data_IF_768473954676
#
_entry.id   IF_768473954676
#
_cell.length_a   1.000
_cell.length_b   1.000
_cell.length_c   1.000
_cell.angle_alpha   90.00
_cell.angle_beta   90.00
_cell.angle_gamma   90.00
#
_symmetry.space_group_name_H-M   'P 1'
#
loop_
_entity.id
_entity.type
_entity.pdbx_description
1 polymer ?
#
# COMPACT_ATOMS: atom_id res chain seq x y z
N UNK A 1 -13.42 34.18 2.36
CA UNK A 1 -13.65 33.68 0.64
C UNK A 1 -13.13 32.58 0.27
N UNK A 2 -14.03 31.99 -0.21
CA UNK A 2 -13.43 30.64 -0.98
C UNK A 2 -12.61 30.86 -2.18
N UNK A 3 -11.59 30.78 -1.84
CA UNK A 3 -10.59 30.49 -3.10
C UNK A 3 -10.96 29.31 -3.83
N UNK A 4 -11.42 29.59 -5.15
CA UNK A 4 -11.57 28.74 -6.30
C UNK A 4 -11.53 27.72 -6.29
N UNK A 5 -12.01 26.45 -6.44
CA UNK A 5 -11.94 25.16 -6.89
C UNK A 5 -11.27 25.16 -8.18
N UNK A 6 -9.98 25.62 -8.52
CA UNK A 6 -8.93 25.66 -9.48
C UNK A 6 -8.02 23.99 -8.83
N UNK A 7 -7.95 23.03 -9.72
CA UNK A 7 -7.05 21.99 -9.93
C UNK A 7 -5.82 22.32 -9.61
N UNK A 8 -4.97 21.75 -9.23
CA UNK A 8 -3.48 21.81 -9.52
C UNK A 8 -3.14 21.26 -10.84
N UNK A 9 -2.93 22.28 -11.30
CA UNK A 9 -1.98 21.37 -12.85
C UNK A 9 -0.66 22.05 -12.62
N UNK A 10 0.51 22.29 -12.04
CA UNK A 10 1.37 22.32 -12.07
C UNK A 10 2.01 22.74 -10.42
N UNK A 11 3.38 22.64 -10.36
CA UNK A 11 4.13 23.54 -8.98
C UNK A 11 3.58 24.61 -8.36
N UNK A 12 3.77 25.32 -9.17
CA UNK A 12 3.24 26.37 -8.90
C UNK A 12 1.81 26.80 -8.28
N UNK A 13 0.77 26.22 -8.90
CA UNK A 13 -0.22 26.06 -8.68
C UNK A 13 -0.15 24.98 -6.76
N UNK A 14 0.35 23.83 -6.82
CA UNK A 14 0.62 23.69 -5.98
C UNK A 14 1.08 24.26 -4.78
N UNK A 15 2.01 25.17 -5.06
CA UNK A 15 2.78 26.23 -3.88
C UNK A 15 1.85 27.36 -3.63
N UNK A 16 0.32 27.79 -4.60
CA UNK A 16 0.06 28.90 -4.33
C UNK A 16 -1.60 28.42 -3.58
N UNK A 17 -1.60 27.18 -3.49
CA UNK A 17 -2.18 26.30 -2.40
C UNK A 17 -2.39 26.87 -1.15
N UNK A 18 -3.91 27.73 -0.59
CA UNK A 18 -3.97 28.38 0.55
C UNK A 18 -3.91 27.04 2.01
N UNK A 19 -3.22 27.44 3.00
CA UNK A 19 -3.15 26.40 4.06
C UNK A 19 -4.83 25.99 4.62
N UNK A 20 -5.58 26.87 4.36
CA UNK A 20 -6.76 26.12 4.44
C UNK A 20 -7.68 25.40 3.57
N UNK A 21 -7.09 25.03 2.66
CA UNK A 21 -7.72 24.08 1.64
C UNK A 21 -8.27 22.63 1.91
N UNK A 22 -9.50 22.79 1.98
CA UNK A 22 -10.10 21.20 2.24
C UNK A 22 -9.98 20.33 1.25
N UNK A 23 -10.00 20.52 -0.17
CA UNK A 23 -9.76 19.25 -1.05
C UNK A 23 -8.69 19.80 -2.21
N UNK A 24 -7.94 18.92 -2.03
CA UNK A 24 -7.00 19.16 -2.92
C UNK A 24 -6.92 18.16 -4.24
N UNK A 25 -7.33 18.98 -5.63
CA UNK A 25 -7.28 18.24 -6.60
C UNK A 25 -6.07 18.26 -7.73
N UNK A 26 -5.17 17.44 -8.41
CA UNK A 26 -4.52 17.35 -9.07
C UNK A 26 -4.87 16.63 -10.27
N UNK A 27 -4.48 17.48 -11.86
CA UNK A 27 -5.36 16.50 -12.66
C UNK A 27 -4.26 15.95 -13.19
N UNK A 28 -5.11 15.23 -14.45
CA UNK A 28 -4.17 13.86 -15.17
C UNK A 28 -3.15 15.01 -15.84
N UNK A 29 -1.96 13.93 -15.71
CA UNK A 29 -0.72 14.73 -16.50
C UNK A 29 0.24 15.86 -16.03
N UNK A 30 -0.46 16.14 -14.43
CA UNK A 30 0.14 17.18 -13.98
C UNK A 30 1.40 17.01 -13.30
N UNK A 31 2.02 18.74 -12.64
CA UNK A 31 3.21 18.36 -11.15
C UNK A 31 4.57 18.18 -11.73
N UNK A 32 5.10 17.58 -12.77
CA UNK A 32 5.90 16.55 -13.87
C UNK A 32 7.45 17.69 -13.97
N UNK A 33 7.17 19.16 -13.24
CA UNK A 33 8.12 19.67 -13.57
C UNK A 33 9.53 18.71 -13.02
N UNK A 34 10.99 18.78 -13.62
CA UNK A 34 11.56 18.61 -13.47
C UNK A 34 12.55 18.84 -11.35
N UNK A 35 12.27 20.24 -11.18
CA UNK A 35 12.79 20.40 -9.93
C UNK A 35 11.51 20.29 -8.76
N UNK A 36 10.60 19.54 -9.36
CA UNK A 36 9.23 19.08 -8.14
C UNK A 36 9.82 17.46 -7.54
N UNK A 37 10.74 17.60 -6.92
CA UNK A 37 11.42 16.47 -6.21
C UNK A 37 10.56 16.06 -4.70
N UNK A 38 10.06 16.87 -4.14
CA UNK A 38 9.58 16.79 -3.00
C UNK A 38 8.09 16.62 -2.78
N UNK A 39 7.22 16.30 -2.68
CA UNK A 39 6.17 16.38 -2.27
C UNK A 39 5.31 16.41 -1.02
N UNK A 40 4.81 17.57 -0.44
CA UNK A 40 4.82 17.55 1.40
C UNK A 40 3.34 18.31 1.41
N UNK A 41 2.56 17.57 1.79
CA UNK A 41 1.20 17.61 2.26
C UNK A 41 1.12 18.40 3.49
N UNK A 42 1.94 18.41 4.58
CA UNK A 42 1.34 18.18 6.58
C UNK A 42 1.32 19.82 5.77
N UNK A 43 1.26 20.80 5.26
CA UNK A 43 1.05 22.02 5.83
C UNK A 43 -0.56 22.43 5.71
N UNK A 44 -1.51 21.46 5.32
CA UNK A 44 -2.68 21.62 4.74
C UNK A 44 -3.76 21.45 6.10
N UNK A 45 -3.43 21.98 6.96
CA UNK A 45 -3.89 21.00 8.09
C UNK A 45 -5.37 21.07 8.60
N UNK A 46 -6.52 21.71 7.35
CA UNK A 46 -8.10 21.70 7.18
C UNK A 46 -8.29 20.75 5.96
N UNK A 47 -6.69 20.08 5.63
CA UNK A 47 -7.09 19.27 3.79
C UNK A 47 -7.86 17.84 4.39
N UNK A 48 -9.14 17.81 4.01
CA UNK A 48 -10.10 16.53 4.11
C UNK A 48 -10.03 15.62 2.98
N UNK A 49 -9.22 16.09 1.56
CA UNK A 49 -9.33 15.27 0.67
C UNK A 49 -8.05 15.39 -0.36
N UNK A 50 -7.16 14.01 -0.93
CA UNK A 50 -6.24 14.42 -1.39
C UNK A 50 -6.79 13.36 -2.72
N UNK A 51 -6.88 13.86 -3.73
CA UNK A 51 -7.24 13.77 -5.19
C UNK A 51 -6.42 13.83 -5.96
N UNK A 52 -5.46 12.76 -6.76
CA UNK A 52 -3.74 12.89 -7.48
C UNK A 52 -4.85 12.38 -8.76
N UNK A 53 -4.45 13.20 -10.33
CA UNK A 53 -4.69 12.30 -11.30
C UNK A 53 -3.48 11.60 -12.22
N UNK A 54 -3.79 10.86 -13.36
CA UNK A 54 -2.86 9.81 -13.26
C UNK A 54 -1.59 10.89 -14.72
N UNK A 55 -0.57 10.01 -13.96
CA UNK A 55 0.56 10.28 -14.93
C UNK A 55 1.44 11.62 -14.12
N UNK A 56 0.66 11.75 -13.20
CA UNK A 56 0.95 13.17 -12.46
C UNK A 56 2.40 12.56 -11.25
N UNK A 57 3.07 14.01 -11.19
CA UNK A 57 4.48 14.07 -10.35
C UNK A 57 5.49 12.88 -10.70
N UNK A 58 5.92 12.97 -11.61
CA UNK A 58 6.69 11.67 -11.99
C UNK A 58 8.24 12.06 -11.78
N UNK A 59 8.03 13.30 -11.08
CA UNK A 59 10.02 13.64 -10.84
C UNK A 59 9.76 13.79 -9.24
N UNK A 60 8.70 13.10 -8.46
CA UNK A 60 8.51 13.58 -7.08
C UNK A 60 9.47 12.34 -6.65
N UNK A 61 10.15 12.41 -5.89
CA UNK A 61 11.32 11.49 -5.21
C UNK A 61 10.34 10.98 -3.89
N UNK A 62 10.15 11.98 -2.91
CA UNK A 62 9.64 12.13 -1.52
C UNK A 62 8.05 12.55 -1.35
N UNK A 63 7.21 11.40 -1.27
CA UNK A 63 5.58 11.98 -0.73
C UNK A 63 5.41 11.97 0.32
N UNK A 64 5.24 12.71 1.33
CA UNK A 64 5.07 12.99 2.41
C UNK A 64 3.46 13.55 2.96
N UNK A 65 2.70 12.38 3.65
CA UNK A 65 1.03 12.97 4.12
C UNK A 65 0.95 12.33 5.62
N UNK A 66 1.65 13.99 6.62
CA UNK A 66 1.66 14.09 7.58
C UNK A 66 0.82 14.28 8.50
N UNK A 67 0.58 13.87 9.62
CA UNK A 67 -0.09 14.99 10.94
C UNK A 67 -1.53 16.02 10.20
N UNK A 68 -1.92 15.04 9.12
CA UNK A 68 -3.63 15.89 8.40
C UNK A 68 -4.88 15.11 9.36
N UNK A 69 -4.83 15.81 10.58
CA UNK A 69 -5.79 15.36 11.25
C UNK A 69 -7.43 15.80 10.64
N UNK A 70 -7.76 16.03 9.73
CA UNK A 70 -9.02 16.19 9.13
C UNK A 70 -9.25 15.43 7.71
N UNK A 71 -7.86 14.59 7.21
CA UNK A 71 -7.96 13.70 6.04
C UNK A 71 -8.47 13.11 5.81
N UNK A 72 -9.67 12.85 5.36
CA UNK A 72 -10.31 11.57 5.13
C UNK A 72 -10.43 10.75 4.33
N UNK A 73 -9.60 10.96 2.83
CA UNK A 73 -9.53 10.10 1.95
C UNK A 73 -8.19 10.77 1.11
N UNK A 74 -7.32 9.68 0.47
CA UNK A 74 -6.32 9.97 -0.17
C UNK A 74 -6.63 8.81 -1.47
N UNK A 75 -6.27 9.36 -2.95
CA UNK A 75 -6.38 9.02 -3.77
C UNK A 75 -5.26 8.99 -4.92
N UNK A 76 -4.73 8.67 -5.26
CA UNK A 76 -3.57 8.44 -6.31
C UNK A 76 -4.08 7.64 -7.38
N UNK A 77 -4.59 8.31 -8.95
CA UNK A 77 -4.39 7.97 -10.19
C UNK A 77 -3.45 7.03 -10.87
N UNK A 78 -3.43 6.57 -11.82
CA UNK A 78 -2.56 5.56 -12.43
C UNK A 78 -1.37 6.25 -12.52
N UNK A 79 0.03 5.12 -13.26
CA UNK A 79 1.05 5.39 -13.78
C UNK A 79 1.52 7.33 -12.91
N UNK A 80 1.25 6.94 -11.70
CA UNK A 80 1.78 8.46 -10.88
C UNK A 80 3.27 7.82 -10.00
N UNK A 81 3.75 9.35 -9.90
CA UNK A 81 4.65 8.91 -9.13
C UNK A 81 6.28 7.81 -9.60
N UNK A 82 6.28 7.85 -10.74
CA UNK A 82 6.71 7.16 -11.65
C UNK A 82 8.40 7.58 -11.85
N UNK A 83 8.85 8.04 -10.75
CA UNK A 83 10.23 8.60 -11.07
C UNK A 83 11.41 7.61 -11.99
N UNK A 84 12.15 8.72 -12.62
CA UNK A 84 13.54 7.62 -12.87
C UNK A 84 14.48 7.41 -12.21
N UNK A 85 14.39 7.77 -10.93
CA UNK A 85 15.60 7.66 -9.94
C UNK A 85 15.31 6.12 -9.39
N UNK A 86 16.26 5.97 -9.19
CA UNK A 86 16.16 3.94 -9.22
C UNK A 86 15.90 3.66 -7.60
N UNK A 87 16.58 4.93 -6.82
CA UNK A 87 17.33 4.98 -4.91
C UNK A 87 16.46 5.94 -4.16
N UNK A 88 16.41 5.89 -3.25
CA UNK A 88 15.83 6.48 -2.39
C UNK A 88 14.36 7.69 -2.52
N UNK A 89 13.73 6.83 -3.05
CA UNK A 89 12.30 7.23 -3.37
C UNK A 89 11.32 6.37 -2.12
N UNK A 90 10.26 7.51 -1.60
CA UNK A 90 9.72 6.85 -0.16
C UNK A 90 8.76 7.38 -0.19
N UNK A 91 7.52 6.80 0.11
CA UNK A 91 5.97 7.08 0.10
C UNK A 91 6.04 6.99 1.85
N UNK A 92 5.44 8.02 2.40
CA UNK A 92 4.91 8.21 3.83
C UNK A 92 4.10 8.63 4.17
N UNK A 93 3.12 8.08 4.89
CA UNK A 93 1.60 8.56 5.04
C UNK A 93 1.64 7.73 6.84
N UNK A 94 1.43 8.41 7.82
CA UNK A 94 1.36 8.86 8.47
C UNK A 94 1.11 9.59 9.64
N UNK A 95 -0.23 9.17 10.83
CA UNK A 95 -0.41 10.03 11.93
C UNK A 95 -1.75 11.03 11.08
N UNK A 96 -2.61 10.32 10.18
CA UNK A 96 -3.67 10.83 10.13
C UNK A 96 -4.96 10.09 9.90
N UNK A 97 -5.24 10.80 11.52
CA UNK A 97 -6.40 10.35 12.75
C UNK A 97 -7.42 10.11 12.09
N UNK A 98 -7.50 10.74 10.95
CA UNK A 98 -9.30 10.73 10.26
C UNK A 98 -9.36 10.42 8.89
N UNK A 99 -7.87 9.67 8.79
CA UNK A 99 -8.26 8.81 7.33
C UNK A 99 -8.81 7.65 7.26
N UNK A 100 -10.17 7.55 6.60
CA UNK A 100 -11.13 6.18 5.97
C UNK A 100 -10.27 5.41 4.63
N UNK A 101 -10.01 6.03 4.29
CA UNK A 101 -9.58 5.27 2.20
C UNK A 101 -8.23 5.96 1.87
N UNK A 102 -7.87 4.49 1.62
CA UNK A 102 -6.27 4.81 0.64
C UNK A 102 -6.87 4.17 -0.32
N UNK A 103 -6.43 4.62 -2.01
CA UNK A 103 -6.37 3.87 -3.11
C UNK A 103 -5.47 4.30 -4.23
N UNK A 104 -4.42 3.35 -4.23
CA UNK A 104 -3.50 4.20 -4.87
C UNK A 104 -3.80 3.20 -6.37
N UNK A 105 -3.54 3.47 -7.68
CA UNK A 105 -3.76 3.11 -9.32
C UNK A 105 -2.76 2.22 -9.49
N UNK A 106 -3.14 1.46 -10.45
CA UNK A 106 -1.68 0.66 -10.77
C UNK A 106 -0.71 1.57 -11.64
N UNK A 107 0.67 0.74 -11.75
CA UNK A 107 1.66 1.35 -11.81
C UNK A 107 1.81 2.65 -11.00
N UNK A 108 1.49 2.86 -10.25
CA UNK A 108 1.89 3.89 -9.21
C UNK A 108 3.01 3.96 -8.60
N UNK A 109 3.97 4.68 -8.17
CA UNK A 109 4.92 4.28 -7.26
C UNK A 109 6.24 3.01 -8.09
N UNK A 110 5.89 2.99 -9.17
CA UNK A 110 7.19 1.61 -9.77
C UNK A 110 8.49 1.89 -9.27
N UNK A 111 9.06 2.69 -8.70
CA UNK A 111 10.03 3.14 -8.48
C UNK A 111 10.65 3.44 -7.29
N UNK A 112 9.38 3.37 -5.82
CA UNK A 112 9.79 3.55 -4.57
C UNK A 112 9.96 2.13 -3.82
N UNK A 113 11.10 3.00 -3.40
CA UNK A 113 11.92 1.26 -2.47
C UNK A 113 11.05 1.16 -1.10
N UNK A 114 10.27 2.24 -0.62
CA UNK A 114 9.97 2.08 0.70
C UNK A 114 8.38 2.71 0.68
N UNK A 115 7.31 2.14 1.59
CA UNK A 115 5.98 2.47 1.73
C UNK A 115 5.44 2.64 2.97
N UNK A 116 5.90 3.45 3.77
CA UNK A 116 5.40 3.26 4.86
C UNK A 116 3.92 3.80 5.44
N UNK A 117 3.48 2.98 5.57
CA UNK A 117 1.72 3.22 6.33
C UNK A 117 1.15 2.72 8.10
N UNK A 118 1.52 3.95 8.83
CA UNK A 118 1.02 3.91 10.14
C UNK A 118 0.59 4.86 11.40
N UNK A 119 -0.12 4.36 12.57
CA UNK A 119 -0.47 5.23 13.18
C UNK A 119 -2.20 6.02 12.41
N UNK A 120 -2.80 5.32 11.84
CA UNK A 120 -4.27 5.43 11.39
C UNK A 120 -5.31 4.91 11.81
N UNK A 121 -5.83 5.86 12.67
CA UNK A 121 -6.79 5.11 13.58
C UNK A 121 -8.05 4.22 12.94
N UNK A 122 -8.56 5.43 12.26
CA UNK A 122 -9.80 5.08 11.17
C UNK A 122 -9.84 4.73 10.03
N UNK A 123 -8.41 4.18 9.74
CA UNK A 123 -8.80 3.55 8.44
C UNK A 123 -9.37 2.44 7.89
N UNK A 124 -10.21 2.05 7.02
CA UNK A 124 -10.76 1.22 6.79
C UNK A 124 -10.48 0.02 5.68
N UNK A 125 -10.30 0.72 4.41
CA UNK A 125 -9.71 0.39 3.43
C UNK A 125 -8.54 0.78 2.88
N UNK A 126 -7.57 -0.62 2.30
CA UNK A 126 -6.50 -0.12 1.41
C UNK A 126 -6.39 -0.91 0.54
N UNK A 127 -6.71 0.08 -0.86
CA UNK A 127 -6.58 -0.91 -2.12
C UNK A 127 -5.17 -0.07 -2.81
N UNK A 128 -4.72 -1.49 -3.31
CA UNK A 128 -3.10 -0.52 -4.14
C UNK A 128 -2.97 -1.52 -5.51
N UNK A 129 -3.72 -0.63 -6.74
CA UNK A 129 -3.65 -1.51 -8.19
C UNK A 129 -4.89 -2.12 -8.25
N UNK A 130 -4.91 -2.89 -8.84
CA UNK A 130 -5.94 -3.54 -10.01
C UNK A 130 -5.72 -4.61 -10.25
N UNK A 131 -7.04 -5.52 -10.15
CA UNK A 131 -6.00 -7.14 -10.42
C UNK A 131 -5.87 -7.26 -11.82
N UNK A 132 -6.57 -6.78 -12.72
CA UNK A 132 -6.17 -6.80 -14.50
C UNK A 132 -5.24 -6.12 -14.64
N UNK A 133 -4.31 -5.20 -14.20
CA UNK A 133 -2.99 -4.36 -14.68
C UNK A 133 -1.74 -4.41 -13.73
N UNK A 134 -0.74 -3.70 -14.40
CA UNK A 134 0.49 -3.80 -13.38
C UNK A 134 0.37 -2.87 -12.23
N UNK A 135 0.68 -3.62 -10.87
CA UNK A 135 0.62 -3.35 -9.65
C UNK A 135 1.52 -2.15 -9.18
N UNK A 136 1.29 -0.94 -8.45
CA UNK A 136 2.13 -0.31 -7.77
C UNK A 136 3.58 -1.01 -7.26
N UNK A 137 4.22 -0.01 -6.73
CA UNK A 137 4.87 -0.01 -5.18
C UNK A 137 6.35 -1.36 -6.00
N UNK A 138 6.88 -1.42 -7.46
CA UNK A 138 7.78 -2.83 -7.63
C UNK A 138 9.02 -2.34 -6.69
N UNK A 139 9.76 -3.72 -6.46
CA UNK A 139 10.87 -3.90 -5.36
C UNK A 139 10.14 -3.15 -4.26
N UNK A 140 9.04 -2.05 -4.04
CA UNK A 140 8.80 -1.67 -2.65
C UNK A 140 8.89 -2.68 -1.52
N UNK A 141 9.09 -2.53 -0.45
CA UNK A 141 8.85 -3.30 0.95
C UNK A 141 7.59 -2.68 1.71
N UNK A 142 6.49 -3.30 2.15
CA UNK A 142 5.50 -2.46 2.68
C UNK A 142 5.31 -2.96 3.95
N UNK A 143 5.21 -2.59 5.35
CA UNK A 143 4.64 -2.14 6.56
C UNK A 143 3.07 -1.84 6.80
N UNK A 144 2.44 -2.63 7.06
CA UNK A 144 1.32 -2.43 7.65
C UNK A 144 0.98 -2.59 9.42
N UNK A 145 1.42 -1.46 9.63
CA UNK A 145 1.36 -1.80 11.62
C UNK A 145 0.53 -1.28 12.39
N UNK A 146 -0.39 -1.73 12.99
CA UNK A 146 -1.40 -0.95 14.10
C UNK A 146 -2.47 -0.25 13.62
N UNK A 147 -2.90 -0.84 12.84
CA UNK A 147 -4.37 -0.17 12.16
C UNK A 147 -5.81 -0.94 12.60
N UNK A 148 -6.17 -0.32 13.68
CA UNK A 148 -7.02 -1.06 14.27
C UNK A 148 -8.95 -1.32 13.66
N UNK A 149 -8.78 -0.28 12.31
CA UNK A 149 -10.14 -0.80 12.10
C UNK A 149 -10.60 -0.87 10.89
N UNK A 150 -8.88 -1.10 9.86
CA UNK A 150 -9.06 -1.87 8.82
C UNK A 150 -9.64 -3.26 8.24
N UNK A 151 -10.24 -3.44 7.71
CA UNK A 151 -11.48 -4.35 7.36
C UNK A 151 -10.68 -5.12 6.23
N UNK A 152 -10.39 -4.50 4.64
CA UNK A 152 -9.88 -5.34 3.85
C UNK A 152 -8.48 -4.66 3.00
N UNK A 153 -7.82 -5.61 2.50
CA UNK A 153 -6.44 -4.96 2.17
C UNK A 153 -6.39 -5.54 1.00
N UNK A 154 -6.45 -5.04 -0.49
CA UNK A 154 -6.34 -5.28 -1.68
C UNK A 154 -5.16 -5.01 -2.40
N UNK A 155 -4.84 -6.20 -2.99
CA UNK A 155 -3.04 -5.08 -3.62
C UNK A 155 -3.41 -6.15 -5.15
N UNK A 156 -3.43 -5.69 -5.67
CA UNK A 156 -3.15 -5.41 -7.98
C UNK A 156 -2.14 -6.54 -8.17
N UNK A 157 -2.41 -7.29 -9.20
CA UNK A 157 -1.42 -7.75 -10.02
C UNK A 157 -0.08 -7.24 -10.17
N UNK A 158 0.55 -7.68 -9.66
CA UNK A 158 2.51 -7.63 -9.25
C UNK A 158 2.60 -6.17 -8.49
N UNK A 159 1.48 -5.75 -7.75
CA UNK A 159 1.78 -4.80 -6.38
C UNK A 159 2.85 -5.41 -5.56
N UNK A 160 3.82 -4.72 -5.09
CA UNK A 160 4.93 -4.84 -4.51
C UNK A 160 5.80 -6.11 -5.01
N UNK A 161 5.78 -6.42 -6.63
CA UNK A 161 6.71 -7.23 -7.24
C UNK A 161 8.44 -7.20 -6.54
N UNK A 162 8.51 -8.26 -6.52
CA UNK A 162 10.37 -8.06 -6.07
C UNK A 162 10.52 -7.42 -4.91
N UNK A 163 9.85 -7.55 -3.85
CA UNK A 163 9.63 -6.55 -2.51
C UNK A 163 11.02 -7.75 -1.53
N UNK A 164 11.56 -6.98 -0.66
CA UNK A 164 12.33 -7.92 0.64
C UNK A 164 11.49 -7.89 1.33
N UNK A 165 10.63 -7.04 1.79
CA UNK A 165 9.51 -7.23 3.40
C UNK A 165 8.33 -7.24 3.04
N UNK A 166 7.30 -8.02 3.47
CA UNK A 166 6.27 -7.50 3.89
C UNK A 166 5.91 -8.04 4.98
N UNK A 167 4.74 -6.91 6.02
CA UNK A 167 4.95 -6.75 7.37
C UNK A 167 3.36 -6.63 7.92
N UNK A 168 2.27 -7.41 8.00
CA UNK A 168 1.06 -7.18 8.30
C UNK A 168 0.38 -7.70 9.82
N UNK A 169 0.86 -6.38 10.60
CA UNK A 169 0.93 -6.67 12.01
C UNK A 169 -0.18 -5.83 13.22
N UNK A 170 -0.52 -6.35 13.75
CA UNK A 170 -1.60 -6.09 14.90
C UNK A 170 -3.17 -5.03 13.57
N UNK A 171 -3.67 -5.51 12.99
CA UNK A 171 -4.84 -5.60 12.58
C UNK A 171 -5.89 -6.25 12.99
N UNK A 172 -6.40 -6.05 14.11
CA UNK A 172 -7.55 -6.96 14.93
C UNK A 172 -8.77 -6.94 14.34
N UNK A 173 -9.49 -6.20 13.33
CA UNK A 173 -10.59 -5.70 12.42
C UNK A 173 -10.64 -6.65 11.10
N UNK A 174 -9.35 -6.90 10.64
CA UNK A 174 -9.20 -7.44 9.47
C UNK A 174 -10.28 -8.70 9.23
N UNK A 175 -10.58 -8.61 8.24
CA UNK A 175 -11.23 -9.91 7.71
C UNK A 175 -10.85 -10.53 6.13
N UNK A 176 -10.75 -9.91 5.57
CA UNK A 176 -10.09 -10.14 3.89
C UNK A 176 -8.99 -9.53 3.56
N UNK A 177 -7.68 -10.66 2.77
CA UNK A 177 -6.49 -10.12 2.17
C UNK A 177 -6.62 -10.51 0.75
N UNK A 178 -6.74 -9.66 -0.69
CA UNK A 178 -7.13 -9.60 -1.76
C UNK A 178 -5.45 -9.56 -2.59
N UNK A 179 -5.09 -10.66 -2.90
CA UNK A 179 -4.04 -10.70 -4.32
C UNK A 179 -3.86 -10.60 -5.21
N UNK A 180 -3.72 -9.90 -6.10
CA UNK A 180 -3.58 -10.06 -7.41
C UNK A 180 -2.24 -11.20 -8.24
N UNK A 181 -2.68 -11.57 -9.26
CA UNK A 181 -1.16 -12.51 -9.87
C UNK A 181 -0.13 -11.36 -9.31
N UNK A 182 0.87 -12.54 -9.14
CA UNK A 182 2.52 -12.09 -8.81
C UNK A 182 2.48 -11.00 -7.25
N UNK A 183 1.41 -10.76 -6.80
CA UNK A 183 1.49 -9.21 -5.77
C UNK A 183 2.39 -10.23 -5.00
N UNK A 184 3.17 -9.26 -4.54
CA UNK A 184 4.52 -10.02 -3.46
C UNK A 184 4.98 -10.88 -3.74
N UNK A 185 5.48 -11.23 -5.04
CA UNK A 185 6.55 -11.87 -5.78
C UNK A 185 7.94 -11.21 -4.66
N UNK A 186 8.88 -11.88 -4.41
CA UNK A 186 10.09 -11.95 -3.64
C UNK A 186 10.91 -11.91 -4.35
N UNK A 187 11.96 -10.83 -3.96
CA UNK A 187 13.35 -11.16 -4.74
C UNK A 187 14.21 -12.60 -4.03
N UNK A 188 14.94 -13.17 -4.62
CA UNK A 188 15.63 -14.48 -4.66
C UNK A 188 16.81 -13.77 -3.73
N UNK A 189 16.37 -13.83 -2.38
CA UNK A 189 17.09 -13.41 -1.24
C UNK A 189 17.09 -13.67 -0.35
N UNK A 190 17.75 -14.19 0.31
CA UNK A 190 17.72 -14.58 2.09
C UNK A 190 17.44 -13.79 3.13
N UNK A 191 17.30 -12.53 3.30
CA UNK A 191 16.62 -11.16 3.67
C UNK A 191 15.35 -11.12 3.31
N UNK A 192 14.84 -11.96 2.64
CA UNK A 192 13.15 -11.67 2.35
C UNK A 192 12.46 -12.63 3.22
N UNK A 193 11.20 -11.72 3.88
CA UNK A 193 10.59 -12.34 4.63
C UNK A 193 9.17 -10.98 4.80
N UNK A 194 8.59 -12.48 4.83
CA UNK A 194 6.76 -12.66 5.07
C UNK A 194 6.40 -12.06 6.67
N UNK A 195 5.96 -10.71 7.20
CA UNK A 195 5.65 -10.93 8.89
C UNK A 195 3.79 -11.04 8.64
N UNK A 196 3.25 -11.77 9.26
CA UNK A 196 1.73 -11.98 9.46
C UNK A 196 1.43 -11.76 10.71
N UNK A 197 0.69 -11.34 11.82
CA UNK A 197 1.08 -11.30 12.93
C UNK A 197 -0.38 -10.46 13.96
N UNK A 198 -0.95 -11.24 15.01
CA UNK A 198 -2.48 -10.98 15.65
C UNK A 198 -2.70 -10.47 14.43
N UNK A 199 -3.78 -11.07 14.00
CA UNK A 199 -4.90 -10.96 12.69
C UNK A 199 -5.84 -12.15 13.26
N UNK A 200 -6.48 -11.79 14.14
CA UNK A 200 -7.97 -12.77 14.96
C UNK A 200 -9.29 -12.96 14.07
N UNK A 201 -9.30 -11.83 13.17
CA UNK A 201 -10.53 -11.82 12.61
C UNK A 201 -10.25 -12.19 11.13
N UNK A 202 -8.84 -12.71 10.82
CA UNK A 202 -9.04 -12.83 9.46
C UNK A 202 -9.38 -14.05 9.05
N UNK A 203 -10.29 -14.12 8.05
CA UNK A 203 -10.88 -15.31 7.69
C UNK A 203 -10.85 -16.01 6.27
N UNK A 204 -10.60 -14.71 5.50
CA UNK A 204 -10.19 -15.46 4.06
C UNK A 204 -9.35 -14.45 3.82
N UNK A 205 -8.48 -15.97 3.15
CA UNK A 205 -7.19 -15.36 1.58
C UNK A 205 -7.88 -14.79 0.35
N UNK A 206 -7.63 -14.48 -0.81
CA UNK A 206 -8.03 -14.47 -2.26
C UNK A 206 -6.75 -14.03 -3.08
N UNK A 207 -6.30 -14.87 -3.72
CA UNK A 207 -5.13 -15.46 -4.78
C UNK A 207 -5.78 -14.99 -6.24
N UNK A 208 -5.48 -14.84 -7.22
CA UNK A 208 -5.85 -14.70 -8.37
C UNK A 208 -4.74 -15.24 -9.06
N UNK A 209 -4.94 -15.84 -10.55
CA UNK A 209 -4.37 -16.41 -11.24
C UNK A 209 -4.21 -18.04 -11.38
N UNK A 210 -3.61 -18.91 -12.68
CA UNK A 210 -3.80 -20.38 -12.64
C UNK A 210 -2.73 -20.57 -11.67
N UNK A 211 -1.54 -20.05 -11.13
CA UNK A 211 -0.52 -20.60 -10.83
C UNK A 211 0.37 -19.51 -9.35
N UNK A 212 0.76 -20.18 -8.72
CA UNK A 212 1.31 -19.92 -7.38
C UNK A 212 2.03 -18.86 -8.01
N UNK A 213 1.93 -17.43 -7.54
CA UNK A 213 2.93 -16.09 -8.26
C UNK A 213 3.14 -15.31 -6.88
N UNK A 214 2.05 -15.48 -5.76
CA UNK A 214 1.89 -14.78 -4.88
C UNK A 214 3.14 -15.65 -3.64
N UNK A 215 4.04 -14.69 -3.12
CA UNK A 215 4.79 -15.37 -2.23
C UNK A 215 6.15 -15.81 -2.82
N UNK A 216 6.35 -16.09 -3.74
CA UNK A 216 7.49 -16.73 -4.77
C UNK A 216 8.47 -16.46 -4.08
N UNK A 217 9.75 -17.42 -4.24
CA UNK A 217 11.08 -17.26 -3.84
C UNK A 217 11.18 -16.18 -2.70
N UNK A 218 10.22 -16.70 -1.75
CA UNK A 218 10.44 -15.76 0.20
C UNK A 218 11.42 -16.75 0.99
N UNK A 219 12.31 -16.30 1.22
CA UNK A 219 13.17 -16.93 2.82
C UNK A 219 12.52 -17.43 3.54
N UNK A 220 11.55 -16.53 4.23
CA UNK A 220 11.23 -16.45 5.88
C UNK A 220 10.18 -15.90 6.07
N UNK A 221 9.14 -16.80 6.42
CA UNK A 221 7.73 -16.29 7.26
C UNK A 221 7.66 -16.58 8.35
N UNK A 222 7.43 -15.55 9.05
CA UNK A 222 6.27 -15.51 10.43
C UNK A 222 4.74 -15.32 10.26
N UNK A 223 4.25 -16.37 11.02
CA UNK A 223 2.57 -16.17 11.16
C UNK A 223 2.23 -16.92 12.61
N UNK A 224 1.84 -15.51 13.01
CA UNK A 224 1.38 -15.85 14.22
C UNK A 224 0.13 -15.07 14.97
N UNK A 225 -1.00 -15.48 15.74
CA UNK A 225 -2.22 -15.62 15.96
C UNK A 225 -3.26 -14.91 14.99
N UNK A 226 -3.16 -15.75 14.05
CA UNK A 226 -4.13 -16.28 13.11
C UNK A 226 -5.15 -16.82 13.63
N UNK A 227 -6.09 -17.42 14.17
CA UNK A 227 -6.73 -18.25 14.62
C UNK A 227 -7.74 -18.79 13.78
N UNK A 228 -8.39 -17.74 13.15
CA UNK A 228 -9.64 -17.45 12.27
C UNK A 228 -10.05 -17.85 10.86
N UNK A 229 -8.79 -18.13 9.87
CA UNK A 229 -8.82 -17.81 8.70
C UNK A 229 -9.19 -19.60 8.26
N UNK A 230 -10.56 -19.37 7.61
CA UNK A 230 -10.99 -20.54 7.18
C UNK A 230 -10.97 -20.82 5.80
N UNK A 231 -11.04 -19.77 4.95
CA UNK A 231 -10.86 -19.98 3.39
C UNK A 231 -10.02 -19.10 3.10
N UNK A 232 -8.77 -20.01 1.88
CA UNK A 232 -7.87 -19.25 1.24
C UNK A 232 -8.57 -20.09 -0.24
N UNK A 233 -9.14 -18.88 -1.03
CA UNK A 233 -9.57 -19.32 -2.33
C UNK A 233 -8.78 -18.46 -3.27
N UNK A 234 -8.59 -19.33 -4.37
CA UNK A 234 -7.62 -19.28 -6.08
C UNK A 234 -6.60 -20.68 -5.52
N UNK A 235 -5.07 -20.23 -5.55
CA UNK A 235 -4.46 -20.91 -5.70
C UNK A 235 -3.32 -20.68 -4.21
N UNK A 236 -3.25 -21.79 -3.70
CA UNK A 236 -2.60 -21.72 -2.42
C UNK A 236 -1.16 -20.76 -2.08
N UNK A 237 -1.29 -19.57 -1.99
CA UNK A 237 0.12 -18.88 -1.75
C UNK A 237 1.11 -19.38 -0.95
N UNK A 238 1.02 -20.09 -0.26
CA UNK A 238 1.75 -20.86 1.39
C UNK A 238 2.29 -22.04 0.08
N UNK A 239 1.95 -22.70 -1.16
CA UNK A 239 2.44 -23.62 -1.33
C UNK A 239 3.67 -24.17 -2.04
N UNK A 240 4.96 -23.16 -2.14
CA UNK A 240 6.01 -23.62 -2.50
C UNK A 240 7.31 -22.42 -1.39
N UNK A 241 7.06 -23.09 0.05
CA UNK A 241 7.23 -21.97 0.74
C UNK A 241 8.46 -23.01 1.29
N UNK A 242 10.04 -22.64 1.91
CA UNK A 242 10.80 -23.32 2.47
C UNK A 242 10.27 -23.69 3.78
N UNK A 243 9.91 -24.58 4.15
CA UNK A 243 9.19 -25.26 5.59
C UNK A 243 10.47 -24.87 7.06
N UNK A 244 11.90 -25.15 6.53
CA UNK A 244 12.80 -24.65 7.56
C UNK A 244 12.68 -23.55 8.22
N UNK A 245 12.22 -22.49 7.27
CA UNK A 245 12.07 -21.27 7.62
C UNK A 245 10.83 -20.26 7.87
N UNK A 246 9.86 -21.11 8.18
CA UNK A 246 8.42 -20.89 8.40
C UNK A 246 8.58 -21.00 9.94
N UNK A 247 8.21 -19.75 10.90
CA UNK A 247 7.39 -19.58 12.07
C UNK A 247 6.13 -19.19 12.13
N UNK A 248 5.42 -20.60 12.59
CA UNK A 248 3.88 -20.90 12.61
C UNK A 248 3.61 -20.70 14.43
N UNK A 249 2.75 -20.23 15.14
CA UNK A 249 2.16 -20.39 16.16
C UNK A 249 0.67 -19.75 16.61
N UNK A 250 0.06 -20.43 16.96
CA UNK A 250 -1.79 -20.47 17.11
C UNK A 250 -2.45 -19.45 15.61
N UNK A 251 -2.28 -20.54 15.00
CA UNK A 251 -2.73 -20.65 13.44
C UNK A 251 -4.22 -21.49 13.34
N UNK A 252 -4.72 -20.91 12.38
CA UNK A 252 -5.99 -21.79 12.23
C UNK A 252 -5.58 -23.22 11.24
N UNK A 253 -6.52 -24.35 11.49
CA UNK A 253 -6.07 -25.54 11.05
C UNK A 253 -6.27 -25.61 9.50
N UNK A 254 -6.86 -24.47 8.48
CA UNK A 254 -6.84 -23.82 7.30
C UNK A 254 -5.07 -23.62 7.40
N UNK A 255 -4.76 -22.69 7.47
CA UNK A 255 -3.67 -21.90 7.30
C UNK A 255 -2.25 -22.71 7.61
N UNK A 256 -2.44 -24.05 8.69
CA UNK A 256 -1.56 -25.29 9.01
C UNK A 256 -1.63 -25.91 7.70
N UNK A 257 -3.06 -26.11 7.43
CA UNK A 257 -2.72 -27.25 5.88
C UNK A 257 -2.14 -27.00 5.02
N UNK A 258 -2.36 -25.36 4.96
CA UNK A 258 -1.81 -24.53 3.73
C UNK A 258 -0.11 -24.74 3.30
N UNK A 259 0.49 -24.65 4.53
CA UNK A 259 1.85 -24.82 4.71
C UNK A 259 2.38 -26.24 4.46
N UNK A 260 1.60 -27.58 3.94
CA UNK A 260 2.12 -28.53 4.13
C UNK A 260 2.61 -28.79 2.75
#
# INVERSE_FOLDING_TARGET
>A
MKFSDCNVTSQADYCALCGTVTEIVVDDCCCNEDSFNKLDFSRFGSVEQIRVGSYSFRNVLSLTIHRLPQLKEVKVGCDSFTSRQKTGNVFCLKNCKGLKELKIGHGSFSKYSACEISNLDELEVIEMGTLEAGGPFSSASLKLKNLPKVKILLFGTGAFCCCIQCVIENLPELTSIHFGWSAFSFKSDDSSKLIMRNLPKLTTIVTEGETNSVFSSIHSIVLENIPSLTTISGVNCFSDVNKSNVKAKNISPTLAASLK
#
